data_IF_692305886582
#
_entry.id   IF_692305886582
#
_cell.length_a   1.000
_cell.length_b   1.000
_cell.length_c   1.000
_cell.angle_alpha   90.00
_cell.angle_beta   90.00
_cell.angle_gamma   90.00
#
_symmetry.space_group_name_H-M   'P 1'
#
loop_
_entity.id
_entity.type
_entity.pdbx_description
1 polymer ?
#
# COMPACT_ATOMS: atom_id res chain seq x y z
N UNK A 1 -16.86 34.98 5.06
CA UNK A 1 -16.28 33.70 4.87
C UNK A 1 -15.47 32.93 5.59
N UNK A 2 -16.02 32.03 6.28
CA UNK A 2 -14.32 31.28 7.14
C UNK A 2 -13.79 30.53 6.34
N UNK A 3 -12.28 30.73 6.36
CA UNK A 3 -11.58 29.89 5.58
C UNK A 3 -11.52 28.21 5.77
N UNK A 4 -11.88 27.67 4.96
CA UNK A 4 -11.48 26.29 5.09
C UNK A 4 -10.09 25.61 5.95
N UNK A 5 -9.28 26.82 5.95
CA UNK A 5 -8.03 26.68 7.29
C UNK A 5 -8.89 26.38 8.76
N UNK A 6 -9.87 27.66 9.23
CA UNK A 6 -10.68 27.82 10.49
C UNK A 6 -11.28 26.52 10.38
N UNK A 7 -11.79 25.05 9.48
CA UNK A 7 -12.35 24.46 9.86
C UNK A 7 -11.71 23.03 10.79
N UNK A 8 -10.10 22.84 9.61
CA UNK A 8 -9.30 22.51 10.08
C UNK A 8 -8.70 22.73 11.65
N UNK A 9 -8.65 23.57 11.99
CA UNK A 9 -8.41 24.10 13.46
C UNK A 9 -9.62 23.83 14.46
N UNK A 10 -10.44 23.61 14.48
CA UNK A 10 -11.75 23.24 15.35
C UNK A 10 -11.70 21.79 15.51
N UNK A 11 -11.07 20.79 14.65
CA UNK A 11 -11.30 19.19 14.56
C UNK A 11 -10.31 18.94 15.69
N UNK A 12 -8.95 20.16 15.80
CA UNK A 12 -8.13 19.58 16.33
C UNK A 12 -8.38 19.83 17.92
N UNK A 13 -9.56 20.68 18.63
CA UNK A 13 -9.21 21.20 19.56
C UNK A 13 -9.77 19.81 20.93
N UNK A 14 -10.59 19.28 20.23
CA UNK A 14 -11.47 19.08 21.30
C UNK A 14 -10.81 17.32 21.22
N UNK A 15 -9.75 16.49 21.16
CA UNK A 15 -9.10 15.10 21.22
C UNK A 15 -7.63 15.04 21.67
N UNK A 16 -7.18 16.16 21.87
CA UNK A 16 -5.67 16.33 22.44
C UNK A 16 -4.32 15.49 21.97
N UNK A 17 -4.96 15.41 20.85
CA UNK A 17 -4.01 15.05 19.38
C UNK A 17 -3.46 15.64 19.17
N UNK A 18 -1.78 15.54 19.23
CA UNK A 18 -0.44 16.44 18.83
C UNK A 18 -1.00 16.93 17.13
N UNK A 19 -0.95 17.72 16.47
CA UNK A 19 -1.02 18.28 15.36
C UNK A 19 -0.01 17.28 14.80
N UNK A 20 -0.59 17.00 13.55
CA UNK A 20 0.50 15.88 12.56
C UNK A 20 0.99 17.13 11.67
N UNK A 21 2.30 17.48 11.70
CA UNK A 21 2.95 18.62 10.54
C UNK A 21 2.04 18.11 9.20
N UNK A 22 2.11 19.12 8.22
CA UNK A 22 1.94 18.72 6.73
C UNK A 22 2.72 17.66 6.42
N UNK A 23 4.09 17.67 6.58
CA UNK A 23 5.05 16.77 5.95
C UNK A 23 4.55 15.82 6.15
N UNK A 24 4.33 15.57 7.74
CA UNK A 24 4.00 14.16 7.98
C UNK A 24 2.83 13.20 7.77
N UNK A 25 1.93 14.63 7.10
CA UNK A 25 1.13 14.00 6.72
C UNK A 25 1.03 13.74 5.09
N UNK A 26 2.25 14.29 4.48
CA UNK A 26 2.17 13.82 3.16
C UNK A 26 3.01 12.74 2.84
N UNK A 27 4.53 11.88 3.96
CA UNK A 27 4.90 11.01 4.14
C UNK A 27 3.82 9.76 4.81
N UNK A 28 2.72 10.10 5.46
CA UNK A 28 1.79 8.81 5.39
C UNK A 28 0.57 8.82 4.21
N UNK A 29 0.60 10.00 3.70
CA UNK A 29 -0.59 10.18 2.57
C UNK A 29 -0.32 9.28 0.99
N UNK A 30 1.26 10.04 0.59
CA UNK A 30 1.56 8.86 -0.75
C UNK A 30 1.36 7.34 -0.67
N UNK A 31 2.47 6.20 0.23
CA UNK A 31 1.99 5.44 0.31
C UNK A 31 0.62 4.46 0.54
N UNK A 32 -0.33 5.56 0.87
CA UNK A 32 -1.67 5.54 1.21
C UNK A 32 -2.29 5.48 -0.15
N UNK A 33 -1.90 6.08 -0.69
CA UNK A 33 -2.92 6.78 -2.14
C UNK A 33 -2.47 5.73 -3.36
N UNK A 34 -0.82 4.84 -3.10
CA UNK A 34 -0.31 4.20 -4.16
C UNK A 34 -0.95 2.75 -3.68
N UNK A 35 -1.09 1.99 -2.53
CA UNK A 35 -1.79 1.13 -1.95
C UNK A 35 -3.15 0.81 -2.30
N UNK A 36 -4.55 2.27 -2.23
CA UNK A 36 -5.33 2.19 -3.01
C UNK A 36 -5.43 2.43 -4.34
N UNK A 37 -4.71 3.29 -4.59
CA UNK A 37 -5.00 3.25 -6.55
C UNK A 37 -4.33 1.68 -7.08
N UNK A 38 -3.44 0.86 -5.79
CA UNK A 38 -3.29 -0.52 -6.81
C UNK A 38 -4.22 -1.25 -6.31
N UNK A 39 -5.01 -1.57 -5.23
CA UNK A 39 -6.19 -2.62 -4.72
C UNK A 39 -7.38 -1.55 -5.81
N UNK A 40 -7.58 -0.60 -6.15
CA UNK A 40 -8.68 0.15 -7.01
C UNK A 40 -8.55 -0.76 -8.31
N UNK A 41 -7.13 -0.52 -9.11
CA UNK A 41 -6.82 -0.78 -10.29
C UNK A 41 -7.01 -2.69 -10.90
N UNK A 42 -6.32 -3.28 -9.26
CA UNK A 42 -6.82 -4.75 -9.22
C UNK A 42 -8.18 -5.50 -9.12
N UNK A 43 -8.88 -4.71 -8.26
CA UNK A 43 -10.54 -4.74 -8.49
C UNK A 43 -10.76 -5.09 -9.86
N UNK A 44 -10.55 -3.50 -10.62
CA UNK A 44 -11.75 -3.40 -11.88
C UNK A 44 -10.62 -4.44 -13.09
N UNK A 45 -9.54 -4.46 -12.55
CA UNK A 45 -9.08 -6.18 -13.37
C UNK A 45 -8.91 -7.51 -12.76
N UNK A 46 -9.97 -7.77 -11.86
CA UNK A 46 -9.73 -8.85 -10.86
C UNK A 46 -9.29 -10.19 -11.78
N UNK A 47 -10.00 -10.23 -13.03
CA UNK A 47 -10.25 -11.45 -13.83
C UNK A 47 -8.57 -11.18 -14.25
N UNK A 48 -7.65 -10.73 -14.59
CA UNK A 48 -6.32 -10.68 -15.51
C UNK A 48 -5.27 -10.53 -14.30
N UNK A 49 -6.00 -9.84 -12.97
CA UNK A 49 -5.19 -10.23 -11.87
C UNK A 49 -4.65 -10.96 -11.32
N UNK A 50 -5.56 -12.02 -11.46
CA UNK A 50 -6.05 -13.52 -11.03
C UNK A 50 -5.45 -14.64 -11.90
N UNK A 51 -5.45 -13.85 -12.80
CA UNK A 51 -5.06 -14.98 -14.39
C UNK A 51 -3.11 -15.04 -14.41
N UNK A 52 -2.49 -13.52 -13.60
CA UNK A 52 -1.42 -13.08 -13.37
C UNK A 52 -1.03 -13.70 -12.25
N UNK A 53 -1.32 -14.14 -11.29
CA UNK A 53 -0.99 -14.58 -10.51
C UNK A 53 -0.99 -16.56 -10.25
N UNK A 54 -1.77 -16.75 -11.10
CA UNK A 54 -1.95 -18.26 -11.76
C UNK A 54 -0.61 -18.36 -12.80
N UNK A 55 -0.42 -17.51 -13.40
CA UNK A 55 1.16 -17.47 -14.39
C UNK A 55 1.93 -17.17 -13.64
N UNK A 56 2.09 -16.50 -12.55
CA UNK A 56 3.47 -16.47 -11.61
C UNK A 56 3.44 -18.30 -10.33
N UNK A 57 2.63 -19.14 -10.47
CA UNK A 57 2.32 -20.05 -10.11
C UNK A 57 1.94 -20.00 -8.07
N UNK A 58 1.37 -19.14 -8.07
CA UNK A 58 1.06 -18.56 -7.21
C UNK A 58 -0.12 -19.49 -6.36
N UNK A 59 0.17 -20.39 -5.07
CA UNK A 59 -0.91 -21.22 -5.07
C UNK A 59 -2.41 -20.65 -4.94
N UNK A 60 -3.42 -20.78 -5.15
CA UNK A 60 -4.81 -20.44 -4.96
C UNK A 60 -5.26 -19.10 -5.49
N UNK A 61 -5.06 -18.60 -6.71
CA UNK A 61 -4.60 -17.39 -7.02
C UNK A 61 -5.95 -16.14 -6.80
N UNK A 62 -7.11 -16.97 -6.87
CA UNK A 62 -8.13 -16.28 -6.67
C UNK A 62 -8.31 -15.63 -5.23
N UNK A 63 -8.04 -16.64 -3.94
CA UNK A 63 -7.82 -16.05 -2.67
C UNK A 63 -6.95 -15.78 -2.54
N UNK A 64 -5.33 -15.85 -3.11
CA UNK A 64 -4.65 -14.59 -2.75
C UNK A 64 -5.17 -13.31 -3.19
N UNK A 65 -5.67 -13.42 -4.85
CA UNK A 65 -6.06 -11.90 -5.25
C UNK A 65 -7.13 -11.05 -4.28
N UNK A 66 -7.93 -11.58 -3.55
CA UNK A 66 -8.80 -11.09 -2.59
C UNK A 66 -8.06 -10.64 -1.05
N UNK A 67 -7.15 -11.63 -1.18
CA UNK A 67 -6.52 -11.01 0.29
C UNK A 67 -5.30 -9.88 0.04
N UNK A 68 -4.51 -10.22 -0.99
CA UNK A 68 -3.71 -8.71 -1.99
C UNK A 68 -4.36 -7.13 -1.74
N UNK A 69 -5.53 -7.34 -2.12
CA UNK A 69 -6.59 -6.37 -2.77
C UNK A 69 -7.18 -5.75 -0.92
N UNK A 70 -7.67 -6.63 -0.12
CA UNK A 70 -7.95 -6.66 0.95
C UNK A 70 -6.82 -5.86 2.03
N UNK A 71 -5.34 -6.78 2.02
CA UNK A 71 -4.48 -6.45 2.52
C UNK A 71 -3.82 -4.45 2.02
N UNK A 72 -4.00 -4.23 0.92
CA UNK A 72 -3.98 -3.07 0.22
C UNK A 72 -4.76 -1.95 0.98
N UNK A 73 -6.06 -2.39 0.64
CA UNK A 73 -7.15 -0.96 1.06
C UNK A 73 -6.95 -0.73 2.72
N UNK A 74 -7.16 -1.86 3.50
CA UNK A 74 -6.87 -1.93 4.57
C UNK A 74 -5.56 -0.70 5.28
N UNK A 75 -4.46 -0.94 4.59
CA UNK A 75 -3.33 -0.56 4.83
C UNK A 75 -3.01 0.72 4.20
N UNK A 76 -3.83 1.28 3.41
CA UNK A 76 -3.69 2.66 3.15
C UNK A 76 -5.05 3.75 3.67
N UNK A 77 -6.11 2.81 4.64
CA UNK A 77 -6.88 3.25 5.66
C UNK A 77 -6.81 3.63 6.79
N UNK A 78 -5.37 2.31 6.86
CA UNK A 78 -4.39 2.73 8.45
C UNK A 78 -3.85 3.47 8.19
N UNK A 79 -3.08 4.18 7.55
CA UNK A 79 -1.97 5.22 7.32
C UNK A 79 -2.70 6.29 7.00
N UNK A 80 -3.93 6.58 6.77
CA UNK A 80 -4.54 8.11 6.31
C UNK A 80 -5.37 8.10 8.01
N UNK A 81 -4.79 7.28 8.68
CA UNK A 81 -5.18 7.81 10.44
C UNK A 81 -6.53 7.84 10.53
N UNK A 82 -7.76 7.05 9.55
CA UNK A 82 -8.61 7.54 9.65
C UNK A 82 -9.16 6.80 11.10
N UNK A 83 -10.44 7.07 11.53
CA UNK A 83 -10.56 6.78 13.22
C UNK A 83 -10.96 5.62 13.27
N UNK A 84 -9.88 4.61 13.55
CA UNK A 84 -9.72 3.38 13.91
C UNK A 84 -9.28 3.01 15.63
N UNK A 85 -9.68 1.39 15.70
CA UNK A 85 -9.18 1.77 17.32
C UNK A 85 -7.94 1.23 17.15
N UNK A 86 -7.42 0.78 18.11
CA UNK A 86 -5.77 0.64 18.19
C UNK A 86 -5.40 -0.77 17.23
N UNK A 87 -6.21 -1.90 17.68
CA UNK A 87 -6.01 -3.28 17.23
C UNK A 87 -6.25 -2.93 15.75
N UNK A 88 -7.62 -2.65 15.00
CA UNK A 88 -7.68 -2.82 13.79
C UNK A 88 -6.42 -1.93 13.18
N UNK A 89 -5.89 -0.45 13.43
CA UNK A 89 -4.81 0.41 12.93
C UNK A 89 -3.68 -0.83 13.28
N UNK A 90 -2.82 -1.19 14.20
CA UNK A 90 -2.26 -2.33 14.19
C UNK A 90 -1.88 -3.11 12.98
N UNK A 91 -3.38 -4.32 12.91
CA UNK A 91 -3.66 -4.97 12.13
C UNK A 91 -3.66 -4.36 10.30
N UNK A 92 -4.15 -3.46 10.31
CA UNK A 92 -3.71 -2.96 8.99
C UNK A 92 -2.30 -2.25 8.26
N UNK A 93 -1.68 -1.85 9.35
CA UNK A 93 -0.11 -1.57 9.43
C UNK A 93 0.57 -2.52 9.23
N UNK A 94 0.51 -3.69 9.85
CA UNK A 94 1.10 -4.83 9.59
C UNK A 94 0.70 -5.58 8.43
N UNK A 95 -0.67 -5.32 7.26
CA UNK A 95 -0.81 -5.99 6.28
C UNK A 95 -0.34 -5.02 5.06
N UNK A 96 -0.23 -3.59 5.34
CA UNK A 96 0.51 -3.18 4.68
C UNK A 96 2.13 -3.29 4.38
N UNK A 97 3.01 -3.66 5.93
CA UNK A 97 4.14 -3.72 5.34
C UNK A 97 4.27 -5.84 4.44
N UNK A 98 3.12 -6.40 4.61
CA UNK A 98 3.18 -7.66 4.62
C UNK A 98 3.07 -7.50 3.14
N UNK A 99 1.74 -7.13 2.82
CA UNK A 99 1.87 -7.03 0.63
C UNK A 99 2.64 -5.99 0.41
N UNK A 100 3.39 -5.21 0.80
CA UNK A 100 4.34 -4.41 0.36
C UNK A 100 5.41 -5.69 -0.03
N UNK A 101 5.30 -6.29 1.12
CA UNK A 101 6.79 -7.46 0.98
C UNK A 101 6.28 -8.46 -0.27
N UNK A 102 5.15 -9.08 0.24
CA UNK A 102 4.82 -9.54 -1.29
C UNK A 102 4.99 -8.87 -2.48
N UNK A 103 4.87 -8.23 -2.84
CA UNK A 103 5.43 -7.44 -4.03
C UNK A 103 6.43 -7.76 -4.28
N UNK A 104 7.47 -7.20 -3.14
CA UNK A 104 8.92 -6.72 -3.61
C UNK A 104 9.43 -8.59 -3.57
N UNK A 105 9.09 -9.50 -3.15
CA UNK A 105 9.17 -10.78 -2.85
C UNK A 105 9.29 -11.40 -4.41
N UNK A 106 7.58 -11.44 -4.74
CA UNK A 106 7.16 -11.89 -6.37
C UNK A 106 8.27 -11.32 -7.29
N UNK A 107 8.35 -10.28 -7.61
CA UNK A 107 8.99 -9.19 -8.56
C UNK A 107 11.10 -9.62 -8.11
N UNK A 108 11.31 -10.07 -7.15
CA UNK A 108 12.66 -10.13 -7.05
C UNK A 108 12.99 -11.55 -7.58
N UNK A 109 11.68 -13.16 -7.47
CA UNK A 109 11.47 -13.63 -7.75
C UNK A 109 11.33 -14.07 -9.21
N UNK A 110 10.84 -13.26 -10.00
CA UNK A 110 10.82 -13.07 -10.97
C UNK A 110 11.79 -12.69 -12.09
N UNK A 111 11.88 -11.85 -11.39
CA UNK A 111 13.71 -11.62 -11.72
C UNK A 111 15.20 -12.23 -11.74
N UNK A 112 14.73 -12.87 -10.68
CA UNK A 112 15.98 -14.06 -9.99
C UNK A 112 15.94 -15.23 -11.36
N UNK A 113 14.67 -15.19 -11.49
CA UNK A 113 14.07 -16.69 -12.85
C UNK A 113 14.58 -15.90 -13.94
N UNK A 114 15.15 -15.19 -14.51
CA UNK A 114 15.11 -14.73 -15.91
C UNK A 114 13.88 -14.75 -16.57
N UNK A 115 12.19 -14.05 -15.72
CA UNK A 115 11.35 -13.54 -16.52
C UNK A 115 11.25 -12.41 -16.91
N UNK A 116 12.65 -11.59 -15.61
CA UNK A 116 12.26 -10.20 -16.36
C UNK A 116 12.16 -9.90 -17.94
N UNK A 117 11.31 -9.04 -18.23
CA UNK A 117 11.48 -8.78 -19.33
C UNK A 117 10.10 -10.14 -20.52
N UNK A 118 9.94 -11.00 -19.71
CA UNK A 118 9.28 -11.92 -20.56
C UNK A 118 7.78 -12.10 -20.18
N UNK A 119 7.47 -11.73 -19.19
CA UNK A 119 5.97 -11.19 -18.91
C UNK A 119 6.00 -9.98 -19.03
N UNK A 120 4.49 -9.41 -20.08
CA UNK A 120 3.84 -8.38 -20.59
C UNK A 120 3.58 -7.40 -19.13
N UNK A 121 3.54 -7.48 -17.88
CA UNK A 121 3.15 -7.30 -16.90
C UNK A 121 3.42 -7.80 -15.48
N UNK A 122 4.02 -6.46 -14.92
CA UNK A 122 4.27 -6.93 -13.51
C UNK A 122 3.33 -7.34 -12.03
N UNK A 123 1.87 -7.37 -12.52
CA UNK A 123 0.87 -7.63 -11.63
C UNK A 123 0.53 -6.35 -10.47
N UNK A 124 1.25 -5.44 -10.34
CA UNK A 124 1.50 -4.21 -9.53
C UNK A 124 0.08 -3.33 -9.38
N UNK A 125 -0.46 -2.98 -10.80
CA UNK A 125 -1.00 -1.92 -11.44
C UNK A 125 -2.56 -2.81 -12.49
N UNK A 126 -2.77 -3.95 -12.24
CA UNK A 126 -3.34 -4.68 -12.63
C UNK A 126 -3.27 -4.84 -14.22
N UNK A 127 -4.42 -4.48 -14.98
CA UNK A 127 -4.15 -4.30 -16.64
C UNK A 127 -3.79 -2.66 -16.91
N UNK A 128 -4.08 -2.16 -16.27
CA UNK A 128 -3.84 -0.52 -16.65
C UNK A 128 -2.29 -0.02 -16.70
N UNK A 129 -1.53 -0.40 -16.12
CA UNK A 129 -0.14 0.16 -16.13
C UNK A 129 0.69 -1.23 -16.56
N UNK A 130 0.24 -1.89 -17.74
CA UNK A 130 1.66 -2.49 -18.16
C UNK A 130 3.02 -2.38 -17.94
N UNK A 131 3.73 -2.79 -16.93
CA UNK A 131 5.30 -2.83 -17.11
C UNK A 131 5.79 -4.26 -16.66
N UNK A 132 6.82 -4.32 -17.67
CA UNK A 132 7.09 -6.13 -17.91
C UNK A 132 8.11 -5.67 -16.40
N UNK A 133 8.01 -7.14 -15.01
CA UNK A 133 8.40 -7.11 -14.22
C UNK A 133 10.56 -6.95 -14.66
N UNK A 134 10.78 -6.33 -13.89
CA UNK A 134 12.29 -6.25 -14.02
C UNK A 134 13.16 -4.71 -13.24
N UNK A 135 14.12 -4.87 -13.52
CA UNK A 135 15.05 -3.92 -12.26
C UNK A 135 14.30 -2.84 -11.70
N UNK A 136 13.87 -1.88 -12.94
CA UNK A 136 12.88 -0.94 -12.47
C UNK A 136 11.94 -1.09 -11.41
N UNK A 137 11.30 -2.48 -11.92
CA UNK A 137 9.71 -2.25 -10.76
C UNK A 137 10.82 -2.73 -9.45
N UNK A 138 11.75 -3.87 -9.46
CA UNK A 138 12.03 -4.17 -7.69
C UNK A 138 12.61 -2.42 -7.49
N UNK A 139 13.12 -1.72 -7.96
CA UNK A 139 13.58 -0.15 -7.44
C UNK A 139 12.19 -0.26 -6.69
N UNK A 140 10.82 0.10 -7.66
CA UNK A 140 9.56 0.94 -7.02
C UNK A 140 9.25 -0.19 -5.84
N UNK A 141 8.97 -1.26 -6.50
CA UNK A 141 8.11 -1.93 -5.03
C UNK A 141 9.46 -2.14 -3.28
N UNK A 142 10.05 -1.77 -3.79
CA UNK A 142 11.59 -1.96 -2.81
C UNK A 142 11.16 0.01 -1.58
N UNK A 143 11.05 0.65 -2.98
CA UNK A 143 10.53 2.19 -2.51
C UNK A 143 9.37 1.77 -1.50
N UNK A 144 8.61 1.60 -2.25
CA UNK A 144 6.82 1.42 -1.50
C UNK A 144 6.84 0.63 -0.21
N UNK A 145 7.99 -0.35 0.39
CA UNK A 145 8.06 -1.36 0.75
C UNK A 145 9.15 -0.81 1.90
N UNK A 146 9.50 0.56 1.71
CA UNK A 146 11.14 0.80 2.21
C UNK A 146 9.65 2.09 2.91
N UNK A 147 9.09 2.88 2.38
CA UNK A 147 8.00 3.97 2.91
C UNK A 147 6.84 3.55 3.70
N UNK A 148 6.52 2.85 3.14
CA UNK A 148 5.19 1.75 4.40
C UNK A 148 6.29 1.21 5.31
N UNK A 149 7.14 0.72 5.91
CA UNK A 149 8.31 0.28 6.51
C UNK A 149 8.44 1.74 7.48
N UNK A 150 8.83 2.71 7.07
CA UNK A 150 9.05 4.07 7.89
C UNK A 150 7.78 4.61 8.23
N UNK A 151 6.66 4.63 7.46
CA UNK A 151 5.57 5.96 7.62
C UNK A 151 4.88 4.79 8.94
N UNK A 152 4.99 3.33 8.95
CA UNK A 152 4.43 2.20 10.12
C UNK A 152 5.16 3.08 11.50
N UNK A 153 6.75 2.96 11.14
CA UNK A 153 7.43 3.16 12.65
C UNK A 153 7.02 4.64 12.96
N UNK A 154 6.88 5.54 11.84
CA UNK A 154 6.32 6.80 12.17
C UNK A 154 5.59 7.26 13.51
N UNK A 155 4.38 6.18 12.74
CA UNK A 155 3.06 6.02 13.50
C UNK A 155 3.41 5.20 15.05
N UNK A 156 3.96 4.48 14.83
CA UNK A 156 4.59 3.69 16.74
C UNK A 156 5.25 4.54 17.21
N UNK A 157 6.23 5.01 17.05
CA UNK A 157 6.95 6.31 18.01
C UNK A 157 6.35 7.30 18.39
N UNK A 158 4.99 7.83 17.88
CA UNK A 158 4.35 8.89 18.28
C UNK A 158 3.76 8.59 19.15
N UNK A 159 3.45 7.03 19.71
CA UNK A 159 2.76 6.54 20.95
C UNK A 159 3.54 6.60 22.14
N UNK A 160 5.06 6.47 22.24
CA UNK A 160 5.59 6.44 23.36
C UNK A 160 6.19 7.77 24.27
N UNK A 161 5.48 9.15 23.54
CA UNK A 161 5.35 10.36 23.85
C UNK A 161 4.03 10.87 24.33
#
# INVERSE_FOLDING_TARGET
MKSLVDYRANWGGASGRPEISQRHWNMLAIPAIVLAVMAVLQIISFGKFKDWLDEVRVGWPAVVAVVVIVAELWGAVSLLQINMNRLMRFLGLSLAVLVSGFWFIENLQIAANGGAGQLPNSGLFGKYLMQSPGWWTIVEVSLLLFWVVYAAELLKWRRGQ
#
